data_IF_661935135532
#
_entry.id   IF_661935135532
#
_cell.length_a   1.000
_cell.length_b   1.000
_cell.length_c   1.000
_cell.angle_alpha   90.00
_cell.angle_beta   90.00
_cell.angle_gamma   90.00
#
_symmetry.space_group_name_H-M   'P 1'
#
loop_
_entity.id
_entity.type
_entity.pdbx_description
1 polymer ?
#
# COMPACT_ATOMS: atom_id res chain seq x y z
N UNK A 1 -62.86 -23.20 25.36
CA UNK A 1 -61.99 -24.60 24.38
C UNK A 1 -61.62 -24.41 23.34
N UNK A 2 -59.80 -24.01 23.50
CA UNK A 2 -58.71 -25.10 23.19
C UNK A 2 -57.95 -24.65 22.81
N UNK A 3 -56.79 -24.16 23.90
CA UNK A 3 -55.10 -24.40 23.54
C UNK A 3 -54.58 -25.13 23.21
N UNK A 4 -53.72 -24.58 21.94
CA UNK A 4 -52.38 -25.37 21.37
C UNK A 4 -51.62 -24.74 21.13
N UNK A 5 -50.18 -24.20 21.53
CA UNK A 5 -48.83 -24.84 21.52
C UNK A 5 -48.58 -24.63 20.29
N UNK A 6 -46.92 -24.71 19.34
CA UNK A 6 -46.15 -23.92 19.91
C UNK A 6 -44.95 -23.68 18.51
N UNK A 7 -43.99 -22.78 18.64
CA UNK A 7 -42.92 -22.67 18.38
C UNK A 7 -42.75 -23.17 16.96
N UNK A 8 -41.61 -22.17 16.03
CA UNK A 8 -40.25 -22.79 15.72
C UNK A 8 -39.50 -21.51 14.73
N UNK A 9 -38.88 -20.69 15.18
CA UNK A 9 -37.34 -20.43 14.76
C UNK A 9 -37.15 -20.71 13.64
N UNK A 10 -36.97 -20.36 12.32
CA UNK A 10 -35.87 -20.65 11.32
C UNK A 10 -35.38 -19.77 10.07
N UNK A 11 -34.16 -19.24 10.59
CA UNK A 11 -32.86 -18.55 9.63
C UNK A 11 -33.18 -18.85 8.50
N UNK A 12 -33.04 -18.63 7.25
CA UNK A 12 -32.58 -18.60 6.09
C UNK A 12 -32.20 -17.55 5.18
N UNK A 13 -31.50 -16.52 5.41
CA UNK A 13 -31.27 -15.61 4.58
C UNK A 13 -29.91 -16.22 4.28
N UNK A 14 -29.84 -16.90 3.11
CA UNK A 14 -28.58 -17.39 2.20
C UNK A 14 -28.87 -17.28 0.50
N UNK A 15 -28.46 -16.02 -0.19
CA UNK A 15 -27.22 -16.47 0.00
C UNK A 15 -26.58 -14.88 -1.16
N UNK A 16 -26.68 -14.08 -0.32
CA UNK A 16 -25.95 -12.39 -1.26
C UNK A 16 -24.15 -12.80 -1.48
N UNK A 17 -23.69 -13.07 -2.96
CA UNK A 17 -22.49 -13.19 -3.12
C UNK A 17 -21.48 -13.34 -1.94
N UNK A 18 -21.19 -14.07 -1.91
CA UNK A 18 -19.10 -14.39 -2.17
C UNK A 18 -18.66 -14.00 -3.32
N UNK A 19 -18.79 -13.17 -3.17
CA UNK A 19 -17.48 -12.62 -4.47
C UNK A 19 -16.19 -12.64 -3.43
N UNK A 20 -16.04 -13.95 -3.27
CA UNK A 20 -14.74 -14.34 -2.92
C UNK A 20 -13.58 -14.00 -4.14
N UNK A 21 -13.29 -13.21 -4.47
CA UNK A 21 -12.24 -12.60 -5.92
C UNK A 21 -12.00 -10.93 -5.34
N UNK A 22 -11.15 -10.88 -4.07
CA UNK A 22 -9.52 -10.99 -4.66
C UNK A 22 -9.15 -10.52 -2.84
N UNK A 23 -8.37 -11.31 -2.10
CA UNK A 23 -6.92 -10.66 -1.37
C UNK A 23 -5.51 -10.75 -1.69
N UNK A 24 -5.53 -11.96 -1.91
CA UNK A 24 -4.52 -13.07 -2.31
C UNK A 24 -3.61 -12.72 -3.78
N UNK A 25 -4.39 -12.96 -4.38
CA UNK A 25 -3.71 -12.67 -6.13
C UNK A 25 -3.54 -10.83 -6.23
N UNK A 26 -3.99 -9.51 -5.60
CA UNK A 26 -3.29 -8.79 -5.54
C UNK A 26 -2.42 -8.17 -4.38
N UNK A 27 -2.58 -8.85 -3.93
CA UNK A 27 -1.11 -9.01 -2.90
C UNK A 27 -0.08 -9.38 -3.15
N UNK A 28 -0.23 -10.57 -4.04
CA UNK A 28 1.08 -10.88 -4.78
C UNK A 28 1.80 -10.09 -6.23
N UNK A 29 0.45 -9.42 -6.80
CA UNK A 29 0.74 -8.22 -7.64
C UNK A 29 1.45 -6.40 -6.83
N UNK A 30 0.77 -6.74 -5.94
CA UNK A 30 2.06 -5.22 -5.11
C UNK A 30 2.88 -5.65 -4.90
N UNK A 31 3.16 -6.78 -4.50
CA UNK A 31 4.65 -7.20 -3.62
C UNK A 31 5.57 -7.11 -4.84
N UNK A 32 5.35 -7.83 -6.01
CA UNK A 32 6.17 -7.62 -7.28
C UNK A 32 6.41 -6.55 -7.87
N UNK A 33 5.19 -5.49 -7.74
CA UNK A 33 5.18 -4.04 -7.85
C UNK A 33 6.14 -3.24 -6.84
N UNK A 34 6.17 -3.40 -5.73
CA UNK A 34 6.94 -3.06 -4.81
C UNK A 34 8.65 -3.54 -5.69
N UNK A 35 8.91 -4.87 -5.94
CA UNK A 35 10.51 -5.10 -5.46
C UNK A 35 10.64 -4.46 -7.31
N UNK A 36 9.81 -4.13 -8.33
CA UNK A 36 9.74 -3.74 -9.89
C UNK A 36 10.17 -2.47 -9.46
N UNK A 37 9.84 -1.18 -8.43
CA UNK A 37 9.71 -0.03 -8.27
C UNK A 37 11.29 -0.12 -7.33
N UNK A 38 11.58 -1.38 -6.42
CA UNK A 38 13.46 -0.84 -5.81
C UNK A 38 14.50 -1.17 -6.94
N UNK A 39 13.74 -2.43 -7.85
CA UNK A 39 14.64 -2.42 -9.12
C UNK A 39 15.00 -1.33 -9.68
N UNK A 40 14.17 -0.30 -10.10
CA UNK A 40 13.94 0.62 -11.06
C UNK A 40 14.59 1.64 -10.22
N UNK A 41 14.68 1.77 -9.05
CA UNK A 41 15.40 3.09 -8.00
C UNK A 41 17.02 2.78 -8.07
N UNK A 42 17.07 1.53 -7.55
CA UNK A 42 18.61 0.85 -8.01
C UNK A 42 19.56 0.91 -9.31
N UNK A 43 18.87 1.30 -10.41
CA UNK A 43 19.45 1.55 -11.53
C UNK A 43 19.02 3.24 -11.82
N UNK A 44 18.95 3.84 -10.97
CA UNK A 44 18.65 4.84 -11.47
C UNK A 44 20.05 6.31 -11.04
N UNK A 45 19.60 6.97 -11.64
CA UNK A 45 20.81 8.26 -10.44
C UNK A 45 20.79 8.26 -9.16
N UNK A 46 19.53 7.89 -8.60
CA UNK A 46 19.53 7.90 -7.17
C UNK A 46 19.50 6.47 -6.26
N UNK A 47 20.89 5.58 -7.09
CA UNK A 47 20.98 4.05 -6.61
C UNK A 47 21.56 4.23 -5.43
N UNK A 48 22.60 5.33 -4.99
CA UNK A 48 23.25 5.30 -3.86
C UNK A 48 22.41 5.43 -2.24
N UNK A 49 21.28 6.14 -2.65
CA UNK A 49 19.94 5.95 -1.48
C UNK A 49 19.44 5.22 -0.90
N UNK A 50 19.89 3.87 -2.00
CA UNK A 50 19.31 2.61 -1.12
C UNK A 50 17.68 2.68 -0.95
N UNK A 51 16.91 3.15 -2.05
CA UNK A 51 15.17 3.32 -1.80
C UNK A 51 14.90 1.68 -2.24
N UNK A 52 14.45 1.41 -0.91
CA UNK A 52 13.40 0.08 -1.39
C UNK A 52 12.00 0.33 -0.96
N UNK A 53 11.43 -0.02 -2.05
CA UNK A 53 9.59 0.03 -1.78
C UNK A 53 9.28 -1.75 -1.23
N UNK A 54 8.25 -1.68 -0.42
CA UNK A 54 7.76 -2.78 0.17
C UNK A 54 5.64 -2.66 0.24
N UNK A 55 5.06 -3.71 0.02
CA UNK A 55 3.59 -3.66 0.19
C UNK A 55 3.46 -3.63 1.51
N UNK A 56 2.71 -3.24 2.17
CA UNK A 56 2.53 -3.31 3.60
C UNK A 56 0.94 -2.99 3.57
N UNK A 57 0.58 -2.54 5.21
CA UNK A 57 -1.09 -2.73 5.40
C UNK A 57 -1.50 -4.39 5.39
N UNK A 58 -2.47 -4.64 5.64
CA UNK A 58 -3.35 -5.94 6.20
C UNK A 58 -3.89 -6.02 5.11
N UNK A 59 -3.84 -6.00 3.61
CA UNK A 59 -4.04 -6.10 2.84
C UNK A 59 -3.25 -5.71 1.49
N UNK A 60 -2.26 -5.59 2.08
CA UNK A 60 -1.14 -5.20 0.82
C UNK A 60 -0.84 -4.04 0.02
N UNK A 61 -2.25 -3.27 0.65
CA UNK A 61 -2.54 -1.96 -0.35
C UNK A 61 -1.55 -0.95 -0.34
N UNK A 62 -0.68 -0.91 1.12
CA UNK A 62 -0.18 -0.02 1.38
C UNK A 62 1.16 0.34 0.43
N UNK A 63 1.52 1.41 -0.21
CA UNK A 63 2.99 1.27 -1.38
C UNK A 63 4.29 1.88 -0.02
N UNK A 64 4.81 1.50 0.34
CA UNK A 64 5.93 1.84 1.68
C UNK A 64 7.47 1.49 1.28
N UNK A 65 7.64 2.71 0.82
CA UNK A 65 8.93 3.67 0.49
C UNK A 65 9.94 3.37 1.45
N UNK A 66 10.88 3.15 1.64
CA UNK A 66 12.06 3.25 2.69
C UNK A 66 13.44 3.77 2.25
N UNK A 67 14.42 4.34 2.72
CA UNK A 67 15.72 4.57 2.20
C UNK A 67 17.09 4.96 3.51
N UNK A 68 17.71 5.21 2.90
CA UNK A 68 19.04 5.53 3.90
C UNK A 68 19.24 6.61 4.34
N UNK A 69 19.17 7.90 3.75
CA UNK A 69 18.65 9.09 3.37
C UNK A 69 18.20 10.00 4.22
N UNK A 70 18.21 10.38 5.19
CA UNK A 70 18.00 11.67 5.81
C UNK A 70 17.24 12.83 5.06
N UNK A 71 15.67 12.40 4.89
CA UNK A 71 14.90 13.32 4.01
C UNK A 71 14.57 14.65 4.50
N UNK A 72 14.39 15.73 3.63
CA UNK A 72 13.91 16.85 4.12
C UNK A 72 12.27 16.88 3.29
N UNK A 73 11.12 17.57 3.62
CA UNK A 73 9.82 17.28 3.27
C UNK A 73 10.08 18.00 1.66
N UNK A 74 10.67 18.51 1.47
CA UNK A 74 11.03 18.93 0.11
C UNK A 74 11.38 18.01 -0.86
N UNK A 75 12.31 17.38 -0.45
CA UNK A 75 12.98 16.38 -0.81
C UNK A 75 11.87 14.75 -1.58
N UNK A 76 10.64 14.67 -0.29
CA UNK A 76 9.96 13.83 0.01
C UNK A 76 8.65 13.86 -1.05
N UNK A 77 8.58 15.69 -0.99
CA UNK A 77 6.63 15.51 -1.99
C UNK A 77 8.06 15.39 -3.48
N UNK A 78 9.31 15.90 -3.66
CA UNK A 78 9.85 15.98 -5.24
C UNK A 78 9.63 14.36 -5.32
N UNK A 79 10.00 13.41 -4.72
CA UNK A 79 9.94 11.97 -4.72
C UNK A 79 8.35 11.63 -5.40
N UNK A 80 7.85 12.04 -4.25
CA UNK A 80 6.43 12.03 -4.38
C UNK A 80 5.64 12.02 -5.58
N UNK A 81 5.99 13.59 -6.36
CA UNK A 81 5.13 14.32 -7.34
C UNK A 81 6.08 14.00 -8.67
N UNK A 82 7.36 13.52 -8.49
CA UNK A 82 7.97 13.60 -9.75
C UNK A 82 8.88 14.54 -9.98
N UNK A 83 9.55 14.81 -9.31
CA UNK A 83 10.19 16.80 -9.31
C UNK A 83 11.52 16.59 -9.99
N UNK A 84 12.30 17.28 -10.79
CA UNK A 84 13.11 17.44 -11.31
C UNK A 84 14.18 16.48 -10.96
N UNK A 85 15.20 16.48 -9.67
CA UNK A 85 15.95 15.62 -9.58
C UNK A 85 15.49 14.02 -9.19
N UNK A 86 14.63 14.14 -9.13
CA UNK A 86 13.92 12.69 -8.07
C UNK A 86 13.03 12.03 -9.17
N UNK A 87 12.78 12.45 -10.14
CA UNK A 87 11.78 11.77 -11.43
C UNK A 87 12.39 10.61 -11.47
N UNK A 88 12.12 9.42 -11.13
CA UNK A 88 12.24 8.02 -11.62
C UNK A 88 11.65 7.12 -12.22
N UNK A 89 10.37 8.08 -12.07
CA UNK A 89 8.99 7.47 -12.89
C UNK A 89 8.27 8.36 -12.86
N UNK A 90 7.84 8.34 -14.28
CA UNK A 90 7.11 9.87 -14.52
C UNK A 90 5.81 10.26 -13.49
N UNK A 91 5.64 11.06 -12.99
CA UNK A 91 4.68 11.89 -11.93
C UNK A 91 4.71 10.90 -10.42
N UNK A 92 6.07 10.71 -10.77
CA UNK A 92 6.59 10.43 -9.47
C UNK A 92 6.65 9.44 -8.46
N UNK A 93 6.25 8.60 -7.27
CA UNK A 93 5.86 7.88 -6.87
C UNK A 93 4.44 7.72 -6.33
N UNK A 94 2.98 9.13 -6.66
CA UNK A 94 2.17 8.88 -6.92
C UNK A 94 1.28 8.58 -7.91
N UNK A 95 2.19 9.18 -8.98
CA UNK A 95 1.79 7.80 -10.51
C UNK A 95 2.06 6.65 -10.47
N UNK A 96 3.20 6.58 -10.03
CA UNK A 96 3.21 4.65 -9.95
C UNK A 96 2.49 4.03 -8.88
N UNK A 97 1.72 4.65 -7.39
CA UNK A 97 1.01 4.00 -6.66
C UNK A 97 -0.27 3.58 -7.13
N UNK A 98 -0.94 4.90 -7.97
CA UNK A 98 -2.33 5.02 -9.01
C UNK A 98 -2.06 3.88 -9.88
N UNK A 99 -1.12 3.75 -10.54
CA UNK A 99 -0.90 2.88 -11.92
C UNK A 99 -1.08 1.47 -11.37
N UNK A 100 -0.34 1.02 -9.95
CA UNK A 100 -0.47 0.10 -9.35
C UNK A 100 -1.54 -0.44 -8.39
N UNK A 101 -2.22 0.55 -8.72
CA UNK A 101 -3.46 0.02 -7.70
C UNK A 101 -3.20 -0.04 -6.32
N UNK A 102 -2.56 0.67 -5.36
CA UNK A 102 -2.23 1.34 -3.97
C UNK A 102 -3.26 2.19 -3.30
N UNK A 103 -3.24 1.50 -2.48
CA UNK A 103 -4.35 3.15 -1.32
C UNK A 103 -3.63 4.03 -1.08
N UNK A 104 -2.37 4.17 -1.21
CA UNK A 104 -1.29 5.32 -0.81
C UNK A 104 -0.12 4.64 -0.28
N UNK A 105 0.88 5.79 -0.13
CA UNK A 105 2.20 5.46 0.01
C UNK A 105 2.32 5.90 1.20
N UNK A 106 3.50 5.56 1.70
CA UNK A 106 4.12 5.80 3.22
C UNK A 106 5.56 5.46 2.95
N UNK A 107 6.27 6.94 3.55
CA UNK A 107 7.77 6.69 3.49
C UNK A 107 8.69 6.96 4.62
N UNK A 108 9.48 6.49 4.76
CA UNK A 108 10.53 5.93 6.32
C UNK A 108 11.95 6.49 5.81
N UNK A 109 12.24 7.39 6.44
CA UNK A 109 13.95 7.92 6.05
C UNK A 109 15.20 7.33 6.80
N UNK A 110 16.08 7.62 7.01
CA UNK A 110 17.38 7.14 7.02
C UNK A 110 17.29 7.65 9.18
N UNK A 111 16.69 8.72 9.59
CA UNK A 111 16.48 9.26 11.03
C UNK A 111 14.91 8.54 11.72
N UNK A 112 14.50 8.01 10.55
CA UNK A 112 13.11 6.91 11.13
C UNK A 112 12.18 7.66 11.33
N UNK A 113 12.38 9.23 10.49
CA UNK A 113 10.90 9.87 10.41
C UNK A 113 9.69 9.57 9.31
N UNK A 114 8.81 9.79 9.34
CA UNK A 114 7.66 8.68 8.29
C UNK A 114 6.46 9.91 7.78
N UNK A 115 6.67 10.00 6.72
CA UNK A 115 5.32 10.91 6.11
C UNK A 115 4.40 9.78 4.93
N UNK A 116 3.01 10.10 5.43
CA UNK A 116 2.10 9.44 4.40
C UNK A 116 1.19 10.29 3.77
N UNK A 117 1.05 9.54 2.52
CA UNK A 117 0.18 10.51 1.25
C UNK A 117 -1.25 9.59 0.87
N UNK A 118 -2.07 10.21 0.46
CA UNK A 118 -3.27 9.22 0.48
C UNK A 118 -3.95 8.75 1.36
N UNK A 119 -5.14 7.70 1.54
CA UNK A 119 -5.54 6.92 2.61
C UNK A 119 -5.17 5.80 3.36
N UNK A 120 -4.03 6.48 4.22
CA UNK A 120 -2.96 5.31 4.66
C UNK A 120 -2.35 6.13 6.16
N UNK A 121 -2.46 5.13 7.26
CA UNK A 121 -1.74 6.11 8.39
C UNK A 121 -0.46 5.26 8.47
N UNK A 122 0.08 5.86 9.36
CA UNK A 122 1.62 5.67 9.97
C UNK A 122 1.51 4.09 10.55
N UNK A 123 0.14 3.92 11.11
CA UNK A 123 0.11 2.12 11.99
C UNK A 123 -0.10 1.66 10.96
N UNK A 124 -1.04 1.72 9.66
CA UNK A 124 -1.12 0.66 8.75
C UNK A 124 0.14 0.24 8.00
N UNK A 125 0.93 1.57 7.72
CA UNK A 125 2.07 1.12 6.75
C UNK A 125 3.10 0.53 7.76
N UNK A 126 2.99 0.50 8.87
CA UNK A 126 3.81 -1.03 9.88
C UNK A 126 3.48 -2.33 9.78
N UNK A 127 1.80 -2.45 9.51
CA UNK A 127 1.66 -4.15 9.16
C UNK A 127 2.09 -4.48 8.23
N UNK A 128 1.91 -5.82 8.52
CA UNK A 128 3.42 -6.76 7.70
C UNK A 128 2.45 -7.25 6.43
N UNK A 129 3.09 -6.89 5.00
CA UNK A 129 2.92 -7.75 3.79
C UNK A 129 4.89 -7.94 3.91
N UNK A 130 4.81 -8.85 4.05
CA UNK A 130 6.51 -9.45 3.59
C UNK A 130 6.16 -11.35 4.05
#
# INVERSE_FOLDING_TARGET
MTRILAVALTIAAWMSSCDSNQPRMKSNEHVAAADAFTSRYARSRLARWNVQAHAAGTDCGVFFVQTKIVMEDSMVEALHYGGGAYDVYRGGVQQYSHDRAFRGVAYRDGSGRMWTYGDVTTGEALAACR
#
